data_IF_498669416266
#
_entry.id   IF_498669416266
#
_cell.length_a   1.000
_cell.length_b   1.000
_cell.length_c   1.000
_cell.angle_alpha   90.00
_cell.angle_beta   90.00
_cell.angle_gamma   90.00
#
_symmetry.space_group_name_H-M   'P 1'
#
loop_
_entity.id
_entity.type
_entity.pdbx_description
1 polymer ?
#
# COMPACT_ATOMS: atom_id res chain seq x y z
N UNK A 1 -9.73 -21.87 22.72
CA UNK A 1 -9.73 -22.04 22.38
C UNK A 1 -9.74 -21.90 21.54
N UNK A 2 -10.02 -21.53 22.32
CA UNK A 2 -9.87 -21.22 22.03
C UNK A 2 -10.00 -21.14 21.74
N UNK A 3 -10.17 -20.84 22.04
CA UNK A 3 -10.61 -20.64 21.34
C UNK A 3 -10.57 -20.05 21.53
N UNK A 4 -10.56 -20.47 22.09
CA UNK A 4 -10.74 -19.69 21.36
C UNK A 4 -10.05 -19.20 21.25
N UNK A 5 -10.06 -19.45 22.19
CA UNK A 5 -10.11 -18.23 21.12
C UNK A 5 -10.18 -17.84 21.64
N UNK A 6 -10.35 -17.91 22.09
CA UNK A 6 -9.90 -17.08 22.01
C UNK A 6 -10.50 -17.03 21.90
N UNK A 7 -10.16 -16.56 22.08
CA UNK A 7 -10.66 -15.66 21.68
C UNK A 7 -10.22 -14.92 21.93
N UNK A 8 -10.29 -14.92 21.76
CA UNK A 8 -10.73 -13.56 21.36
C UNK A 8 -10.61 -12.82 21.61
N UNK A 9 -10.97 -12.55 21.67
CA UNK A 9 -11.13 -11.19 21.16
C UNK A 9 -10.16 -10.42 21.29
N UNK A 10 -9.51 -9.83 21.78
CA UNK A 10 -8.40 -9.01 21.50
C UNK A 10 -8.51 -8.82 20.14
N UNK A 11 -8.88 -9.52 19.12
CA UNK A 11 -8.62 -9.33 17.55
C UNK A 11 -9.06 -7.94 17.31
N UNK A 12 -9.62 -7.28 18.08
CA UNK A 12 -10.04 -5.65 17.46
C UNK A 12 -8.87 -4.85 17.65
N UNK A 13 -7.66 -5.10 17.78
CA UNK A 13 -6.55 -3.74 17.31
C UNK A 13 -5.79 -4.49 16.03
N UNK A 14 -5.96 -5.81 15.84
CA UNK A 14 -5.37 -6.79 14.98
C UNK A 14 -6.64 -6.15 13.54
N UNK A 15 -7.44 -6.58 14.09
CA UNK A 15 -8.15 -5.89 12.64
C UNK A 15 -8.02 -4.46 11.87
N UNK A 16 -8.21 -3.44 13.43
CA UNK A 16 -7.54 -2.07 12.82
C UNK A 16 -5.83 -1.93 12.46
N UNK A 17 -4.95 -2.71 12.75
CA UNK A 17 -3.93 -2.83 11.85
C UNK A 17 -4.20 -3.27 10.72
N UNK A 18 -4.63 -4.16 10.46
CA UNK A 18 -5.15 -4.96 9.13
C UNK A 18 -5.88 -3.73 7.86
N UNK A 19 -6.55 -3.03 8.30
CA UNK A 19 -7.39 -1.99 7.42
C UNK A 19 -5.94 -0.55 6.97
N UNK A 20 -4.82 -0.84 7.51
CA UNK A 20 -3.62 -0.36 7.44
C UNK A 20 -2.78 -1.20 6.43
N UNK A 21 -2.67 -1.19 4.88
CA UNK A 21 -2.14 -1.94 4.37
C UNK A 21 -0.12 -1.22 4.20
N UNK A 22 0.22 -1.94 3.21
CA UNK A 22 2.08 -2.33 3.36
C UNK A 22 1.86 -0.37 3.21
N UNK A 23 1.35 0.35 2.50
CA UNK A 23 1.49 1.59 2.46
C UNK A 23 1.44 2.39 3.34
N UNK A 24 0.62 1.95 4.57
CA UNK A 24 0.45 2.96 5.66
C UNK A 24 0.94 2.52 6.04
N UNK A 25 1.55 1.39 6.55
CA UNK A 25 2.60 0.81 7.42
C UNK A 25 4.33 1.48 7.48
N UNK A 26 4.42 1.50 5.74
CA UNK A 26 5.51 2.02 5.54
C UNK A 26 5.42 3.73 6.08
N UNK A 27 4.72 4.35 5.58
CA UNK A 27 4.26 5.71 6.30
C UNK A 27 4.39 5.83 7.61
N UNK A 28 4.37 4.99 8.55
CA UNK A 28 4.06 4.87 9.85
C UNK A 28 5.17 4.62 9.85
N UNK A 29 5.98 3.75 9.72
CA UNK A 29 7.53 3.50 10.16
C UNK A 29 8.78 5.00 9.49
N UNK A 30 8.19 5.46 8.50
CA UNK A 30 8.65 7.00 8.04
C UNK A 30 8.25 7.85 9.29
N UNK A 31 7.59 8.08 9.43
CA UNK A 31 7.09 9.09 10.28
C UNK A 31 7.64 9.04 11.68
N UNK A 32 7.37 7.62 12.35
CA UNK A 32 8.38 7.21 13.41
C UNK A 32 10.44 7.31 13.40
N UNK A 33 10.73 7.02 12.04
CA UNK A 33 12.06 7.59 12.36
C UNK A 33 12.23 8.60 11.51
N UNK A 34 11.79 9.67 11.02
CA UNK A 34 12.32 11.13 10.07
C UNK A 34 11.21 12.56 10.32
N UNK A 35 10.15 11.67 11.10
CA UNK A 35 8.93 12.94 11.58
C UNK A 35 8.45 12.72 12.64
N UNK A 36 9.45 12.69 13.67
CA UNK A 36 8.92 11.86 15.11
C UNK A 36 7.77 12.94 16.19
N UNK A 37 8.23 13.91 15.88
CA UNK A 37 7.06 15.34 15.89
C UNK A 37 5.89 15.70 15.52
N UNK A 38 5.51 15.12 14.11
CA UNK A 38 4.43 14.57 13.97
C UNK A 38 3.55 13.54 14.26
N UNK A 39 4.74 12.64 14.15
CA UNK A 39 3.95 11.20 14.46
C UNK A 39 3.48 11.35 16.19
N UNK A 40 4.07 11.57 16.69
CA UNK A 40 3.87 12.36 18.20
C UNK A 40 1.99 13.36 18.33
N UNK A 41 2.35 14.16 17.20
CA UNK A 41 1.21 14.77 17.26
C UNK A 41 -0.06 14.16 16.26
N UNK A 42 0.00 13.36 15.92
CA UNK A 42 -0.88 12.52 15.24
C UNK A 42 -1.80 11.56 15.94
N UNK A 43 -0.51 10.98 16.84
CA UNK A 43 -0.79 9.92 17.79
C UNK A 43 -1.54 10.30 18.90
N UNK A 44 -1.05 11.61 19.33
CA UNK A 44 -1.79 12.52 20.91
C UNK A 44 -3.20 13.28 20.49
N UNK A 45 -3.48 12.92 19.53
CA UNK A 45 -4.63 13.67 18.70
C UNK A 45 -5.18 12.69 18.14
N UNK A 46 -5.16 11.35 18.23
CA UNK A 46 -5.96 10.73 17.88
C UNK A 46 -5.92 10.34 16.56
N UNK A 47 -5.60 10.77 15.39
CA UNK A 47 -5.50 10.97 14.06
C UNK A 47 -4.84 9.85 13.57
N UNK A 48 -3.76 9.71 13.94
CA UNK A 48 -2.81 8.60 13.41
C UNK A 48 -3.42 7.94 12.46
N UNK A 49 -4.11 6.78 12.75
CA UNK A 49 -4.56 5.96 12.52
C UNK A 49 -5.20 6.54 11.07
N UNK A 50 -6.46 7.64 10.95
CA UNK A 50 -7.15 8.06 9.99
C UNK A 50 -5.99 8.58 8.81
N UNK A 51 -5.14 9.28 9.78
CA UNK A 51 -3.74 9.84 8.59
C UNK A 51 -3.84 8.01 7.48
N UNK A 52 -3.13 7.35 8.27
CA UNK A 52 -2.61 6.46 7.62
C UNK A 52 -3.24 5.16 6.30
N UNK A 53 -4.47 5.36 7.52
CA UNK A 53 -5.86 5.31 6.08
C UNK A 53 -5.81 5.91 5.32
N UNK A 54 -5.81 7.24 5.16
CA UNK A 54 -5.51 8.17 3.77
C UNK A 54 -4.43 7.66 2.75
N UNK A 55 -3.77 7.66 3.49
CA UNK A 55 -2.26 7.33 2.90
C UNK A 55 -2.40 6.25 2.17
N UNK A 56 -2.69 4.94 2.68
CA UNK A 56 -3.12 3.71 1.70
C UNK A 56 -3.87 3.59 0.76
N UNK A 57 -5.31 4.32 0.79
CA UNK A 57 -6.03 4.78 0.25
C UNK A 57 -5.89 5.57 -1.57
N UNK A 58 -5.03 6.57 -0.57
CA UNK A 58 -4.49 7.41 -1.84
C UNK A 58 -3.41 6.55 -2.61
N UNK A 59 -2.16 5.92 -1.99
CA UNK A 59 -1.42 5.16 -2.60
C UNK A 59 -1.89 3.88 -3.50
N UNK A 60 -2.88 3.54 -2.92
CA UNK A 60 -3.82 2.31 -3.80
C UNK A 60 -4.22 2.62 -4.88
N UNK A 61 -5.06 3.83 -4.79
CA UNK A 61 -5.68 4.50 -5.98
C UNK A 61 -4.40 5.14 -7.63
N UNK A 62 -3.65 5.47 -6.99
CA UNK A 62 -2.76 6.36 -7.33
C UNK A 62 -1.88 4.93 -8.07
N UNK A 63 -1.28 3.61 -7.19
CA UNK A 63 -0.81 2.54 -7.93
C UNK A 63 -1.40 1.97 -8.53
N UNK A 64 -2.85 1.84 -9.40
CA UNK A 64 -3.36 0.82 -9.83
C UNK A 64 -3.62 2.10 -11.15
N UNK A 65 -3.93 3.10 -10.58
CA UNK A 65 -3.67 4.04 -11.87
C UNK A 65 -2.75 4.05 -12.74
N UNK A 66 -1.83 4.72 -11.93
CA UNK A 66 -0.32 4.12 -12.98
C UNK A 66 0.00 3.16 -13.43
N UNK A 67 -0.17 1.85 -12.72
CA UNK A 67 -0.03 0.52 -13.34
C UNK A 67 -1.01 0.39 -14.71
N UNK A 68 -2.00 0.63 -14.39
CA UNK A 68 -2.51 0.79 -15.96
C UNK A 68 -2.52 1.74 -17.06
N UNK A 69 -1.72 2.93 -17.02
CA UNK A 69 -1.39 3.70 -17.63
C UNK A 69 -0.06 3.36 -18.54
N UNK A 70 0.82 2.52 -17.61
CA UNK A 70 2.23 2.13 -18.16
C UNK A 70 2.04 0.57 -18.72
N UNK A 71 0.90 -0.05 -18.60
CA UNK A 71 0.76 -1.62 -19.18
C UNK A 71 0.20 -0.74 -20.89
N UNK A 72 -1.32 0.48 -20.83
CA UNK A 72 -1.13 0.91 -21.95
C UNK A 72 -0.10 1.21 -22.50
N UNK A 73 1.09 2.22 -22.56
CA UNK A 73 1.76 2.29 -22.74
C UNK A 73 2.90 1.55 -23.01
N UNK A 74 2.92 0.09 -22.47
CA UNK A 74 3.88 -0.44 -23.06
C UNK A 74 3.28 -1.83 -23.82
N UNK A 75 2.04 -1.67 -24.32
CA UNK A 75 1.52 -2.37 -25.16
C UNK A 75 1.00 -3.75 -24.35
N UNK A 76 0.69 -3.79 -23.36
CA UNK A 76 0.24 -4.91 -22.74
C UNK A 76 -1.65 -5.02 -22.94
N UNK A 77 -1.68 -6.08 -23.61
CA UNK A 77 -2.52 -6.19 -24.10
C UNK A 77 -3.37 -7.90 -23.70
N UNK A 78 -4.67 -7.84 -24.11
CA UNK A 78 -5.34 -9.32 -24.09
C UNK A 78 -4.74 -10.18 -25.12
N UNK A 79 -4.09 -9.26 -25.87
CA UNK A 79 -3.40 -10.76 -27.27
C UNK A 79 -2.25 -10.46 -26.74
N UNK A 80 -1.23 -10.00 -26.17
CA UNK A 80 0.09 -10.29 -25.64
C UNK A 80 -0.40 -11.22 -24.47
N UNK A 81 -1.17 -11.24 -23.51
CA UNK A 81 -1.30 -12.46 -23.16
C UNK A 81 -2.19 -13.73 -23.35
N UNK A 82 -2.51 -13.55 -24.74
CA UNK A 82 -2.89 -15.20 -25.36
C UNK A 82 -1.60 -15.29 -26.09
N UNK A 83 -0.85 -14.51 -26.78
CA UNK A 83 0.65 -14.96 -27.53
C UNK A 83 1.04 -15.37 -26.45
N UNK A 84 1.90 -14.50 -26.24
CA UNK A 84 3.33 -14.40 -25.27
C UNK A 84 3.15 -14.54 -23.49
N UNK A 85 1.94 -15.19 -22.97
CA UNK A 85 2.06 -15.11 -21.24
C UNK A 85 2.93 -14.86 -20.40
N UNK A 86 4.35 -15.39 -21.23
CA UNK A 86 5.45 -15.26 -19.97
C UNK A 86 6.17 -13.77 -20.13
N UNK A 87 5.91 -13.39 -21.33
CA UNK A 87 6.63 -11.69 -21.54
C UNK A 87 5.75 -11.05 -20.62
N UNK A 88 3.83 -11.11 -20.85
CA UNK A 88 3.62 -10.23 -20.54
C UNK A 88 3.77 -10.55 -18.65
N UNK A 89 3.85 -11.14 -17.90
CA UNK A 89 4.26 -11.36 -16.74
C UNK A 89 5.76 -10.51 -16.14
N UNK A 90 6.34 -10.65 -16.73
CA UNK A 90 7.57 -10.01 -16.66
C UNK A 90 7.38 -8.54 -16.95
N UNK A 91 6.73 -7.98 -18.19
CA UNK A 91 6.18 -6.88 -17.78
C UNK A 91 5.65 -6.05 -16.95
N UNK A 92 4.42 -6.87 -16.59
CA UNK A 92 3.78 -6.64 -15.79
C UNK A 92 4.60 -6.38 -14.21
N UNK A 93 5.16 -7.05 -14.10
CA UNK A 93 6.13 -7.40 -13.05
C UNK A 93 7.16 -6.06 -12.76
N UNK A 94 7.47 -5.45 -14.19
CA UNK A 94 8.67 -4.48 -14.28
C UNK A 94 7.76 -3.17 -13.55
N UNK A 95 6.82 -3.01 -14.63
CA UNK A 95 5.94 -1.87 -14.26
C UNK A 95 5.56 -1.85 -12.87
N UNK A 96 4.70 -2.64 -11.85
CA UNK A 96 4.47 -2.85 -10.81
C UNK A 96 6.38 -1.91 -9.92
N UNK A 97 6.78 -2.91 -10.02
CA UNK A 97 7.99 -2.56 -8.92
C UNK A 97 9.12 -1.16 -9.20
N UNK A 98 8.34 -0.68 -10.71
CA UNK A 98 8.48 1.19 -10.91
C UNK A 98 7.73 1.48 -10.42
N UNK A 99 6.74 1.18 -10.15
CA UNK A 99 5.09 2.35 -10.00
C UNK A 99 5.04 2.05 -8.41
N UNK A 100 5.92 1.32 -7.91
CA UNK A 100 5.74 0.71 -6.45
C UNK A 100 6.80 1.85 -5.87
N UNK A 101 8.13 2.30 -6.59
CA UNK A 101 9.01 3.22 -6.39
C UNK A 101 8.50 4.27 -6.47
N UNK A 102 7.42 4.63 -7.30
CA UNK A 102 6.69 6.18 -7.69
C UNK A 102 5.99 6.26 -6.44
N UNK A 103 5.14 5.42 -5.89
CA UNK A 103 4.20 5.97 -5.13
C UNK A 103 4.84 5.97 -3.62
N UNK A 104 5.62 5.24 -3.48
CA UNK A 104 6.72 5.30 -2.28
C UNK A 104 7.38 6.64 -2.26
N UNK A 105 8.18 7.32 -3.40
CA UNK A 105 8.03 8.63 -2.99
C UNK A 105 7.32 9.43 -3.24
N UNK A 106 6.35 9.34 -3.51
CA UNK A 106 5.47 10.26 -4.26
C UNK A 106 4.32 10.30 -2.45
N UNK A 107 3.90 9.51 -1.93
CA UNK A 107 2.87 9.25 -1.21
C UNK A 107 3.18 8.83 0.17
N UNK A 108 4.31 7.66 0.45
CA UNK A 108 4.60 7.81 1.56
C UNK A 108 6.07 8.39 2.09
N UNK A 109 6.69 8.65 1.43
CA UNK A 109 7.89 9.69 1.75
C UNK A 109 7.42 11.17 1.48
N UNK A 110 6.36 11.27 0.74
CA UNK A 110 6.32 12.73 0.31
C UNK A 110 5.87 13.89 1.58
#
# INVERSE_FOLDING_TARGET
MQGDYCLPDLTLPTKEERTIGVWGQRRLRYLKQHHKILYYNLLTSGKLRSHLTDIEKEAQSLFLWMVKQYAELEGVTEQLKAERPMELVGRMNHIRSRVIEIVNRDVVYG
#
